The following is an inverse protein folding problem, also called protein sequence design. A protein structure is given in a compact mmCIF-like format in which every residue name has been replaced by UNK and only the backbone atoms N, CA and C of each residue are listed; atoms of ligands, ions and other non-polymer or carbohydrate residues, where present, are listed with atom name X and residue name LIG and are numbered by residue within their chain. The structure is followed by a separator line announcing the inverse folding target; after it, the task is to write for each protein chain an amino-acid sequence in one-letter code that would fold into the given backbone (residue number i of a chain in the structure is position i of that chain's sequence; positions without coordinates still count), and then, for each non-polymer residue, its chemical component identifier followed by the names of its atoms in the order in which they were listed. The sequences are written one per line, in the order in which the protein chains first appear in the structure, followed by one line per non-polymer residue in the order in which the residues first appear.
data_IF_621907958258
#
_entry.id   IF_621907958258
#
_cell.length_a   1.000
_cell.length_b   1.000
_cell.length_c   1.000
_cell.angle_alpha   90.00
_cell.angle_beta   90.00
_cell.angle_gamma   90.00
#
_symmetry.space_group_name_H-M   'P 1'
#
loop_
_entity.id
_entity.type
_entity.pdbx_description
1 polymer ?
#
# COMPACT_ATOMS: atom_id res chain seq x y z
N UNK A 1 -29.69 -23.16 -52.11
CA UNK A 1 -28.97 -24.44 -53.22
C UNK A 1 -27.46 -24.85 -53.86
N UNK A 2 -27.19 -25.63 -53.38
CA UNK A 2 -25.86 -25.77 -54.43
C UNK A 2 -24.53 -25.30 -54.34
N UNK A 3 -24.00 -25.71 -53.70
CA UNK A 3 -22.58 -25.81 -54.60
C UNK A 3 -22.62 -27.02 -55.55
N UNK A 4 -21.63 -26.86 -56.36
CA UNK A 4 -20.62 -27.87 -56.05
C UNK A 4 -18.89 -27.44 -56.66
N UNK A 5 -17.76 -27.48 -56.55
CA UNK A 5 -16.71 -28.73 -56.79
C UNK A 5 -15.94 -27.89 -57.62
N UNK A 6 -14.85 -28.32 -58.11
CA UNK A 6 -13.46 -28.69 -56.98
C UNK A 6 -12.39 -29.07 -58.03
N UNK A 7 -11.40 -29.01 -57.90
CA UNK A 7 -10.31 -29.79 -58.41
C UNK A 7 -9.50 -29.13 -59.29
N UNK A 8 -8.26 -29.38 -59.68
CA UNK A 8 -6.83 -29.92 -58.67
C UNK A 8 -5.50 -29.14 -59.06
N UNK A 9 -4.78 -28.75 -58.23
CA UNK A 9 -3.32 -29.94 -58.31
C UNK A 9 -2.26 -29.77 -59.09
N UNK A 10 -0.79 -29.14 -58.79
CA UNK A 10 0.16 -29.37 -59.33
C UNK A 10 0.84 -28.72 -59.14
N UNK A 11 1.97 -28.62 -58.68
CA UNK A 11 3.16 -29.16 -57.41
C UNK A 11 4.50 -29.12 -57.38
N UNK A 12 5.35 -28.75 -56.56
CA UNK A 12 6.79 -28.97 -56.20
C UNK A 12 7.16 -27.64 -56.58
N UNK A 13 8.38 -26.44 -55.71
CA UNK A 13 8.89 -27.38 -54.65
C UNK A 13 9.71 -26.08 -53.88
N UNK A 14 10.00 -26.35 -52.45
CA UNK A 14 10.71 -26.00 -51.37
C UNK A 14 11.73 -25.29 -51.66
N UNK A 15 11.77 -23.39 -50.87
CA UNK A 15 12.90 -23.14 -50.40
C UNK A 15 12.26 -22.28 -49.63
N UNK A 16 12.53 -22.85 -47.90
CA UNK A 16 12.88 -22.36 -46.80
C UNK A 16 13.83 -21.03 -47.24
N UNK A 17 12.57 -20.17 -46.54
CA UNK A 17 13.92 -18.43 -45.97
C UNK A 17 14.04 -18.34 -44.62
N UNK A 18 14.75 -18.60 -44.20
CA UNK A 18 14.97 -18.58 -42.60
C UNK A 18 15.14 -16.60 -42.31
N UNK A 19 13.99 -16.12 -41.83
CA UNK A 19 14.11 -15.09 -41.28
C UNK A 19 15.17 -14.61 -40.26
N UNK A 20 16.80 -13.90 -40.88
CA UNK A 20 17.85 -13.94 -40.16
C UNK A 20 18.39 -12.89 -39.01
N UNK A 21 18.49 -14.24 -38.11
CA UNK A 21 18.34 -13.34 -36.20
C UNK A 21 20.17 -12.40 -36.24
N UNK A 22 19.68 -11.03 -37.38
CA UNK A 22 20.99 -10.34 -37.08
C UNK A 22 21.01 -9.10 -37.27
N UNK A 23 19.80 -8.37 -37.01
CA UNK A 23 19.18 -6.92 -37.69
C UNK A 23 18.63 -6.79 -35.91
N UNK A 24 19.16 -7.14 -34.84
CA UNK A 24 19.46 -6.10 -33.25
C UNK A 24 20.30 -6.68 -32.37
N UNK A 25 21.52 -6.07 -32.89
CA UNK A 25 22.94 -6.12 -32.22
C UNK A 25 23.76 -4.91 -32.80
N UNK A 26 22.97 -3.73 -32.39
CA UNK A 26 23.84 -2.38 -32.29
C UNK A 26 23.63 -1.50 -31.26
N UNK A 27 23.78 -2.07 -29.86
CA UNK A 27 23.68 -1.68 -28.48
C UNK A 27 24.23 -2.14 -27.61
N UNK A 28 25.20 -2.65 -27.43
CA UNK A 28 26.45 -3.17 -26.71
C UNK A 28 25.98 -4.29 -25.68
N UNK A 29 26.36 -5.38 -25.35
CA UNK A 29 26.48 -6.05 -24.06
C UNK A 29 27.13 -5.01 -23.04
N UNK A 30 26.28 -4.45 -22.28
CA UNK A 30 26.73 -4.17 -21.08
C UNK A 30 28.48 -5.04 -20.93
N UNK A 31 29.10 -4.53 -20.07
CA UNK A 31 30.23 -5.44 -19.66
C UNK A 31 29.52 -6.15 -18.46
N UNK A 32 29.67 -7.68 -18.43
CA UNK A 32 29.46 -8.55 -16.80
C UNK A 32 29.78 -7.17 -15.83
N UNK A 33 31.28 -6.76 -15.66
CA UNK A 33 31.77 -5.95 -14.72
C UNK A 33 31.36 -4.64 -14.40
N UNK A 34 30.23 -4.01 -15.80
CA UNK A 34 29.70 -2.96 -15.81
C UNK A 34 27.94 -2.80 -15.26
N UNK A 35 27.41 -3.98 -15.67
CA UNK A 35 26.46 -4.22 -14.50
C UNK A 35 26.62 -4.97 -13.37
N UNK A 36 27.28 -4.89 -13.07
CA UNK A 36 27.99 -5.18 -11.46
C UNK A 36 27.86 -4.14 -10.64
N UNK A 37 29.09 -3.42 -11.81
CA UNK A 37 29.31 -2.00 -10.74
C UNK A 37 27.84 -1.00 -10.51
N UNK A 38 27.36 -0.74 -11.78
CA UNK A 38 26.01 -0.11 -11.97
C UNK A 38 24.86 -0.99 -10.42
N UNK A 39 24.91 -2.21 -10.68
CA UNK A 39 24.14 -2.95 -9.67
C UNK A 39 24.69 -2.61 -8.06
N UNK A 40 26.31 -2.25 -7.82
CA UNK A 40 26.44 -1.55 -6.50
C UNK A 40 26.06 -0.18 -6.49
N UNK A 41 26.23 0.60 -7.48
CA UNK A 41 25.69 1.90 -7.23
C UNK A 41 24.34 2.25 -6.70
N UNK A 42 23.89 1.22 -7.68
CA UNK A 42 22.14 1.31 -7.24
C UNK A 42 21.74 0.70 -5.85
N UNK A 43 22.51 -0.15 -5.19
CA UNK A 43 22.58 -0.67 -3.89
C UNK A 43 22.89 0.25 -2.50
N UNK A 44 23.84 1.32 -2.95
CA UNK A 44 24.54 1.99 -2.57
C UNK A 44 23.42 3.23 -2.69
N UNK A 45 22.44 3.62 -3.55
CA UNK A 45 21.70 4.86 -3.96
C UNK A 45 20.28 4.50 -2.43
N UNK A 46 20.49 3.21 -2.18
CA UNK A 46 19.48 2.73 -1.41
C UNK A 46 19.69 3.12 0.42
N UNK A 47 20.74 4.04 0.59
CA UNK A 47 21.32 4.43 1.88
C UNK A 47 21.54 3.21 2.72
N UNK A 48 21.55 1.68 2.37
CA UNK A 48 22.01 0.53 3.25
C UNK A 48 23.48 0.55 4.09
N UNK A 49 23.36 -0.21 5.26
CA UNK A 49 24.92 -0.48 5.74
C UNK A 49 25.56 -1.61 4.58
N UNK A 50 26.70 -1.36 5.10
CA UNK A 50 27.49 -1.95 4.19
C UNK A 50 26.99 -3.60 4.35
N UNK A 51 26.97 -3.72 5.25
CA UNK A 51 26.10 -5.20 5.14
C UNK A 51 24.86 -5.18 4.18
N UNK A 52 23.78 -4.82 4.67
CA UNK A 52 22.52 -4.24 4.01
C UNK A 52 22.41 -4.37 2.49
N UNK A 53 23.82 -3.25 2.04
CA UNK A 53 24.03 -3.45 0.62
C UNK A 53 24.85 -5.03 -0.14
N UNK A 54 25.45 -5.53 0.69
CA UNK A 54 25.88 -6.57 0.17
C UNK A 54 24.61 -7.70 -0.18
N UNK A 55 23.48 -7.37 1.09
CA UNK A 55 22.69 -8.39 1.25
C UNK A 55 21.74 -8.60 -0.09
N UNK A 56 21.66 -6.89 -0.69
CA UNK A 56 20.75 -6.50 -1.32
C UNK A 56 20.99 -6.97 -2.86
N UNK A 57 22.68 -6.64 -3.13
CA UNK A 57 23.32 -7.13 -4.24
C UNK A 57 23.04 -8.65 -4.66
N UNK A 58 23.47 -9.19 -3.12
CA UNK A 58 23.24 -10.79 -3.66
C UNK A 58 21.64 -11.11 -3.95
N UNK A 59 20.20 -10.42 -3.38
CA UNK A 59 19.09 -10.51 -3.81
C UNK A 59 18.81 -10.32 -5.59
N UNK A 60 19.51 -9.29 -6.02
CA UNK A 60 19.78 -9.10 -7.30
C UNK A 60 20.11 -9.41 -8.40
N UNK A 61 21.68 -10.57 -7.73
CA UNK A 61 22.47 -11.26 -8.62
C UNK A 61 21.14 -12.38 -8.98
N UNK A 62 20.57 -12.92 -7.05
CA UNK A 62 19.72 -13.87 -7.58
C UNK A 62 18.45 -13.77 -8.54
N UNK A 63 17.94 -12.49 -8.39
CA UNK A 63 16.68 -12.05 -9.28
C UNK A 63 17.38 -12.17 -10.50
N UNK A 64 18.48 -11.98 -10.82
CA UNK A 64 18.96 -11.85 -12.57
C UNK A 64 19.06 -12.94 -13.18
N UNK A 65 19.57 -14.13 -12.43
CA UNK A 65 19.82 -15.37 -13.07
C UNK A 65 18.40 -16.74 -12.58
N UNK A 66 17.53 -16.07 -11.57
CA UNK A 66 16.17 -16.76 -11.55
C UNK A 66 15.41 -17.51 -12.56
N UNK A 67 15.22 -18.70 -13.12
CA UNK A 67 14.48 -19.23 -14.01
C UNK A 67 13.30 -19.68 -13.78
N UNK A 68 13.10 -19.46 -12.40
CA UNK A 68 11.89 -19.76 -11.46
C UNK A 68 10.36 -19.28 -11.96
N UNK A 69 10.96 -17.53 -11.98
CA UNK A 69 9.59 -16.63 -12.07
C UNK A 69 9.57 -16.21 -10.99
N UNK A 70 9.84 -16.66 -9.68
CA UNK A 70 9.57 -16.00 -8.28
C UNK A 70 10.02 -14.64 -8.16
N UNK A 71 11.34 -14.41 -8.70
CA UNK A 71 11.91 -12.79 -8.93
C UNK A 71 11.57 -12.04 -9.50
N UNK A 72 10.74 -12.40 -10.96
CA UNK A 72 10.69 -11.58 -12.36
C UNK A 72 10.28 -10.22 -11.83
N UNK A 73 9.52 -10.35 -10.51
CA UNK A 73 8.90 -8.71 -10.26
C UNK A 73 10.57 -7.50 -10.12
N UNK A 74 11.02 -8.72 -9.01
CA UNK A 74 12.22 -7.45 -8.45
C UNK A 74 12.77 -7.61 -9.73
N UNK A 75 13.18 -8.23 -10.55
CA UNK A 75 14.42 -8.28 -12.01
C UNK A 75 13.82 -7.22 -12.48
N UNK A 76 12.26 -7.24 -13.22
CA UNK A 76 11.96 -5.93 -13.52
C UNK A 76 11.92 -4.93 -13.01
N UNK A 77 11.82 -4.55 -11.43
CA UNK A 77 11.97 -3.49 -10.83
C UNK A 77 13.32 -3.14 -10.75
N UNK A 78 14.39 -3.90 -10.78
CA UNK A 78 15.85 -3.33 -10.15
C UNK A 78 16.25 -2.77 -12.18
N UNK A 79 15.92 -4.23 -12.98
CA UNK A 79 16.00 -2.71 -14.34
C UNK A 79 15.59 -1.60 -14.89
N UNK A 80 14.39 -1.19 -13.85
CA UNK A 80 13.43 -0.64 -14.46
C UNK A 80 14.44 0.75 -13.35
N UNK A 81 15.25 0.50 -12.02
CA UNK A 81 15.55 1.24 -11.53
C UNK A 81 17.02 1.97 -12.27
N UNK A 82 17.60 0.93 -12.63
CA UNK A 82 19.18 0.81 -13.43
C UNK A 82 19.07 1.53 -14.85
N UNK A 83 17.22 2.33 -15.09
CA UNK A 83 17.27 2.68 -16.13
C UNK A 83 16.92 4.18 -15.86
N UNK A 84 16.82 4.77 -14.56
CA UNK A 84 16.54 5.72 -13.94
C UNK A 84 14.74 6.09 -14.42
N UNK A 85 14.37 4.89 -14.48
CA UNK A 85 12.60 4.42 -15.34
C UNK A 85 12.02 5.10 -13.80
N UNK A 86 11.11 5.85 -13.46
CA UNK A 86 10.36 6.20 -12.42
C UNK A 86 9.31 5.24 -12.33
N UNK A 87 8.41 5.33 -13.42
CA UNK A 87 7.14 4.06 -13.46
C UNK A 87 7.06 3.45 -14.68
N UNK A 88 6.41 2.47 -14.62
CA UNK A 88 6.44 0.89 -15.17
C UNK A 88 5.48 1.77 -16.73
N UNK A 89 5.89 1.25 -18.08
CA UNK A 89 5.10 1.72 -19.40
C UNK A 89 3.62 1.49 -19.08
N UNK A 90 3.06 0.27 -18.31
CA UNK A 90 1.74 -0.12 -18.72
C UNK A 90 0.97 0.36 -16.76
N UNK A 91 0.88 1.30 -16.45
CA UNK A 91 0.94 1.65 -15.42
C UNK A 91 -0.59 2.32 -15.53
N UNK A 92 -1.31 2.37 -14.61
CA UNK A 92 -2.81 3.18 -14.95
C UNK A 92 -2.65 4.44 -14.88
N UNK A 93 -3.46 5.16 -15.62
CA UNK A 93 -3.47 6.36 -15.48
C UNK A 93 -3.82 6.84 -13.87
N UNK A 94 -4.76 6.23 -13.36
CA UNK A 94 -5.04 6.00 -11.50
C UNK A 94 -3.76 6.31 -10.87
N UNK A 95 -3.23 5.76 -11.51
CA UNK A 95 -1.62 5.68 -10.16
C UNK A 95 -0.32 6.88 -10.34
N UNK A 96 -0.97 7.21 -11.59
CA UNK A 96 0.49 8.66 -11.88
C UNK A 96 0.70 9.41 -10.76
N UNK A 97 -0.03 9.44 -9.71
CA UNK A 97 0.29 10.38 -8.17
C UNK A 97 0.72 9.64 -7.03
N UNK A 98 0.81 7.94 -7.20
CA UNK A 98 1.67 7.48 -6.75
C UNK A 98 3.07 7.06 -6.66
N UNK A 99 3.92 7.65 -5.26
CA UNK A 99 5.75 8.06 -5.56
C UNK A 99 5.96 6.39 -6.32
N UNK A 100 5.89 5.26 -6.23
CA UNK A 100 6.26 4.15 -5.91
C UNK A 100 5.66 3.06 -6.88
N UNK A 101 5.58 3.01 -8.16
CA UNK A 101 4.65 1.84 -8.63
C UNK A 101 5.86 1.15 -9.62
N UNK A 102 5.28 -0.70 -8.54
CA UNK A 102 6.32 -2.01 -9.06
C UNK A 102 5.85 -2.60 -10.60
N UNK A 103 6.60 -2.79 -11.34
CA UNK A 103 5.92 -3.25 -12.46
C UNK A 103 6.04 -4.90 -12.52
N UNK A 104 4.77 -5.54 -13.06
CA UNK A 104 4.27 -6.74 -12.65
C UNK A 104 3.27 -7.49 -11.88
N UNK A 105 2.78 -6.14 -11.26
CA UNK A 105 1.65 -6.58 -10.26
C UNK A 105 0.47 -5.80 -10.97
N UNK A 106 -0.83 -6.75 -10.27
CA UNK A 106 -2.05 -6.75 -11.50
C UNK A 106 -2.72 -4.88 -10.66
N UNK A 107 -2.96 -4.40 -11.53
CA UNK A 107 -3.31 -3.16 -11.09
C UNK A 107 -5.21 -3.28 -11.11
N UNK A 108 -5.99 -3.67 -10.37
CA UNK A 108 -7.04 -3.11 -9.85
C UNK A 108 -7.62 -1.94 -8.91
N UNK A 109 -8.10 -0.85 -8.81
CA UNK A 109 -8.75 0.00 -7.99
C UNK A 109 -9.77 -1.02 -6.99
N UNK A 110 -10.10 -1.78 -6.48
CA UNK A 110 -10.99 -2.46 -5.86
C UNK A 110 -10.99 -3.82 -6.13
N UNK A 111 -10.67 -4.53 -5.25
CA UNK A 111 -10.38 -6.24 -5.20
C UNK A 111 -11.39 -7.09 -4.60
N UNK A 112 -12.59 -7.05 -5.52
CA UNK A 112 -13.89 -7.39 -4.78
C UNK A 112 -13.89 -9.48 -5.15
N UNK A 113 -12.89 -10.02 -5.44
CA UNK A 113 -12.31 -11.88 -4.86
C UNK A 113 -12.32 -11.83 -4.04
N UNK A 114 -12.93 -12.03 -3.00
CA UNK A 114 -12.29 -12.04 -1.27
C UNK A 114 -12.27 -13.51 -1.43
N UNK A 115 -12.23 -14.35 -2.13
CA UNK A 115 -11.17 -15.99 -2.10
C UNK A 115 -10.19 -15.90 -1.94
N UNK A 116 -9.78 -14.37 -2.44
CA UNK A 116 -8.10 -14.55 -2.44
C UNK A 116 -7.36 -14.05 -1.03
N UNK A 117 -8.71 -13.77 -0.21
CA UNK A 117 -8.19 -13.50 1.32
C UNK A 117 -8.96 -14.19 2.00
N UNK A 118 -8.42 -15.36 2.25
CA UNK A 118 -9.84 -16.15 3.39
C UNK A 118 -9.68 -16.06 4.41
N UNK A 119 -8.91 -15.10 4.75
CA UNK A 119 -8.62 -14.83 6.11
C UNK A 119 -9.58 -13.11 6.81
N UNK A 120 -9.99 -12.45 5.79
CA UNK A 120 -11.40 -11.93 5.63
C UNK A 120 -12.22 -12.27 6.23
N UNK A 121 -12.88 -13.50 5.98
CA UNK A 121 -13.70 -14.38 6.74
C UNK A 121 -13.81 -14.28 8.35
N UNK A 122 -12.48 -14.57 8.97
CA UNK A 122 -12.21 -14.15 10.13
C UNK A 122 -12.08 -13.17 10.67
N UNK A 123 -11.61 -12.22 10.05
CA UNK A 123 -11.91 -10.87 10.51
C UNK A 123 -13.63 -10.48 10.79
N UNK A 124 -14.17 -10.54 9.51
CA UNK A 124 -15.34 -10.66 9.57
C UNK A 124 -16.37 -10.88 10.80
N UNK A 125 -15.95 -12.19 10.55
CA UNK A 125 -16.80 -13.22 11.97
C UNK A 125 -16.15 -12.25 13.69
N UNK A 126 -15.14 -11.99 13.52
CA UNK A 126 -14.95 -11.11 14.70
C UNK A 126 -15.07 -10.39 15.22
N UNK A 127 -16.15 -9.09 13.80
CA UNK A 127 -16.35 -7.98 14.12
C UNK A 127 -16.96 -7.47 15.11
N UNK A 128 -17.97 -8.11 15.92
CA UNK A 128 -17.94 -7.93 17.25
C UNK A 128 -17.30 -7.94 18.67
N UNK A 129 -16.57 -8.30 18.06
CA UNK A 129 -15.21 -8.56 19.30
C UNK A 129 -14.31 -7.15 19.24
N UNK A 130 -13.70 -6.55 17.57
CA UNK A 130 -12.91 -6.13 17.64
C UNK A 130 -13.56 -4.30 17.71
N UNK A 131 -15.14 -4.65 17.44
CA UNK A 131 -15.91 -3.05 17.72
C UNK A 131 -15.93 -3.46 19.02
N UNK A 132 -16.05 -3.78 20.15
CA UNK A 132 -16.29 -3.80 21.54
C UNK A 132 -14.83 -3.16 22.26
N UNK A 133 -13.61 -3.89 21.47
CA UNK A 133 -11.96 -3.09 22.06
C UNK A 133 -12.62 -2.02 21.62
N UNK A 134 -12.47 -1.63 20.04
CA UNK A 134 -12.67 0.14 20.03
C UNK A 134 -13.36 0.66 20.81
N UNK A 135 -14.79 0.51 20.81
CA UNK A 135 -15.89 1.17 22.18
C UNK A 135 -15.11 1.43 23.05
N UNK A 136 -14.51 0.52 23.73
CA UNK A 136 -13.85 0.53 25.00
C UNK A 136 -12.99 1.66 25.45
N UNK A 137 -12.67 1.46 24.09
CA UNK A 137 -11.29 2.64 24.04
C UNK A 137 -12.32 4.16 24.32
N UNK A 138 -13.21 4.53 23.97
CA UNK A 138 -13.76 5.76 24.26
C UNK A 138 -13.82 6.21 25.75
N UNK A 139 -13.34 5.21 26.94
CA UNK A 139 -13.33 5.57 28.36
C UNK A 139 -12.25 6.07 28.94
N UNK A 140 -11.37 5.52 27.77
CA UNK A 140 -9.88 6.03 27.87
C UNK A 140 -9.26 6.14 26.65
N UNK A 141 -9.53 7.56 25.91
CA UNK A 141 -9.17 7.65 24.60
C UNK A 141 -7.39 8.06 24.57
N UNK A 142 -6.72 7.52 25.03
CA UNK A 142 -5.13 8.23 25.28
C UNK A 142 -4.72 6.59 24.75
N UNK A 143 -3.80 7.33 23.24
CA UNK A 143 -3.32 6.51 22.05
C UNK A 143 -4.18 6.80 21.26
N UNK A 144 -5.39 7.60 20.51
CA UNK A 144 -5.63 8.46 19.72
C UNK A 144 -5.26 9.42 19.75
N UNK A 145 -4.90 9.77 18.46
CA UNK A 145 -4.19 11.25 18.03
C UNK A 145 -4.67 11.58 16.12
N UNK A 146 -4.49 12.96 15.93
CA UNK A 146 -5.28 13.26 14.63
C UNK A 146 -4.49 12.87 13.49
N UNK A 147 -4.59 12.37 12.50
CA UNK A 147 -3.80 12.18 11.12
C UNK A 147 -3.09 13.42 10.82
N UNK A 148 -1.83 12.90 10.87
CA UNK A 148 -1.41 13.45 10.18
C UNK A 148 0.28 12.73 8.85
N UNK A 149 0.43 14.13 8.01
CA UNK A 149 1.84 13.43 7.20
C UNK A 149 2.57 14.94 7.34
N UNK A 150 3.73 14.81 6.43
CA UNK A 150 4.98 15.61 6.44
C UNK A 150 3.56 16.78 5.80
N UNK A 151 4.95 18.33 5.69
CA UNK A 151 3.95 19.47 5.20
C UNK A 151 3.82 19.56 3.41
N UNK A 152 5.02 18.79 2.61
CA UNK A 152 4.57 17.92 1.41
C UNK A 152 3.57 17.10 0.99
N UNK A 153 3.12 16.51 1.95
CA UNK A 153 2.58 14.92 1.47
C UNK A 153 0.99 15.42 2.02
N UNK A 154 0.19 16.36 2.41
CA UNK A 154 -0.63 16.85 2.76
C UNK A 154 -1.63 18.21 1.64
N UNK A 155 -2.78 18.33 1.76
CA UNK A 155 -3.32 19.16 0.95
C UNK A 155 -3.34 20.71 1.82
N UNK A 156 -3.04 20.84 3.06
CA UNK A 156 -2.75 22.12 3.77
C UNK A 156 -1.66 21.60 5.10
N UNK A 157 -0.93 22.97 5.38
CA UNK A 157 -0.84 22.35 6.86
C UNK A 157 -1.26 22.54 7.95
N UNK A 158 -1.34 22.06 8.99
CA UNK A 158 -2.18 21.70 10.30
C UNK A 158 -2.28 23.07 10.87
N UNK A 159 -3.82 23.55 11.30
CA UNK A 159 -3.66 24.59 12.44
C UNK A 159 -2.86 24.85 13.01
N UNK A 160 -2.49 23.59 13.93
CA UNK A 160 -1.58 23.67 15.25
C UNK A 160 -0.23 23.74 14.52
N UNK A 161 0.41 23.76 13.53
CA UNK A 161 1.90 24.01 13.19
C UNK A 161 2.56 22.07 12.76
N UNK A 162 1.70 21.09 13.05
CA UNK A 162 2.19 20.23 13.09
C UNK A 162 1.73 18.76 11.82
N UNK A 163 2.84 18.93 11.23
CA UNK A 163 2.69 18.21 9.86
C UNK A 163 1.49 19.19 8.88
N UNK A 164 1.10 18.61 7.84
CA UNK A 164 -0.46 18.62 6.82
C UNK A 164 -1.21 17.64 7.53
N UNK A 165 -2.65 18.22 6.90
CA UNK A 165 -4.07 17.53 6.82
C UNK A 165 -4.07 16.86 5.49
N UNK A 166 -5.13 15.73 5.35
CA UNK A 166 -5.23 14.93 4.05
C UNK A 166 -6.86 15.26 4.14
N UNK A 167 -7.51 16.45 4.72
CA UNK A 167 -9.20 16.45 4.54
C UNK A 167 -9.40 17.44 4.77
N UNK A 168 -10.22 17.95 3.81
CA UNK A 168 -10.89 19.85 3.66
C UNK A 168 -12.27 20.06 5.06
N UNK A 169 -12.58 19.49 5.23
CA UNK A 169 -13.87 19.38 5.84
C UNK A 169 -13.39 18.38 7.40
N UNK A 170 -14.20 18.74 8.49
CA UNK A 170 -14.11 17.61 9.31
C UNK A 170 -13.09 17.41 10.30
N UNK A 171 -12.86 16.58 10.74
CA UNK A 171 -11.55 16.02 11.59
C UNK A 171 -11.41 14.41 11.14
N UNK A 172 -10.09 13.95 11.38
CA UNK A 172 -9.66 12.85 10.90
C UNK A 172 -8.69 12.40 12.34
N UNK A 173 -8.97 11.37 12.91
CA UNK A 173 -7.99 10.78 14.05
C UNK A 173 -7.63 9.08 13.44
N UNK A 174 -6.39 8.33 14.38
CA UNK A 174 -6.22 7.43 14.50
C UNK A 174 -6.27 6.97 15.68
N UNK A 175 -5.69 5.48 15.96
CA UNK A 175 -5.63 4.62 16.83
C UNK A 175 -4.36 3.45 16.09
N UNK A 176 -3.62 4.04 16.24
CA UNK A 176 -2.63 2.97 15.85
C UNK A 176 -1.98 1.95 16.36
N UNK A 177 -2.11 0.65 15.98
CA UNK A 177 -1.43 -0.60 16.28
C UNK A 177 -0.31 -1.22 16.18
N UNK A 178 0.02 -0.91 14.32
CA UNK A 178 0.81 -1.40 13.96
C UNK A 178 1.56 0.07 13.42
N UNK A 179 2.55 0.44 13.04
CA UNK A 179 3.17 1.35 11.85
C UNK A 179 4.50 1.15 11.85
N UNK A 180 5.36 0.41 11.02
CA UNK A 180 6.24 0.04 11.20
C UNK A 180 7.01 -0.45 12.11
N UNK A 181 7.89 0.76 11.95
CA UNK A 181 9.00 0.50 13.05
C UNK A 181 8.70 0.98 14.70
N UNK A 182 7.68 2.05 14.69
CA UNK A 182 6.99 2.49 15.73
C UNK A 182 6.68 1.64 16.79
N UNK A 183 6.79 1.64 18.11
CA UNK A 183 6.23 0.81 18.69
C UNK A 183 5.04 0.76 19.64
N UNK A 184 4.01 0.66 19.26
CA UNK A 184 2.20 0.43 19.88
C UNK A 184 1.84 -0.24 20.64
N UNK A 185 2.81 -0.71 21.58
CA UNK A 185 2.81 -1.68 22.59
C UNK A 185 2.06 -1.41 23.46
N UNK A 186 1.57 -0.25 24.10
CA UNK A 186 0.03 -0.17 24.64
C UNK A 186 -1.18 -0.22 24.36
N UNK A 187 -1.05 0.96 23.23
CA UNK A 187 -2.34 0.71 22.51
C UNK A 187 -2.68 -0.93 22.35
N UNK A 188 -2.09 -1.96 21.70
CA UNK A 188 -2.05 -3.81 21.61
C UNK A 188 -2.80 -4.18 22.54
N UNK A 189 -1.93 -3.79 23.74
CA UNK A 189 -2.15 -4.34 25.23
C UNK A 189 -3.88 -3.92 25.73
N UNK A 190 -4.28 -2.65 24.83
CA UNK A 190 -5.47 -2.58 25.23
C UNK A 190 -6.33 -3.07 23.99
N UNK A 191 -6.43 -3.53 22.86
CA UNK A 191 -6.58 -4.27 22.16
C UNK A 191 -6.04 -5.85 21.98
N UNK A 192 -5.87 -6.87 22.67
CA UNK A 192 -5.72 -8.20 22.41
C UNK A 192 -5.98 -8.68 21.40
N UNK A 193 -7.59 -9.28 21.07
CA UNK A 193 -8.12 -9.90 20.77
C UNK A 193 -7.84 -9.25 18.67
N UNK A 194 -7.91 -7.83 18.54
CA UNK A 194 -7.51 -7.32 17.28
C UNK A 194 -6.28 -7.51 17.22
N UNK A 195 -5.21 -7.55 18.23
CA UNK A 195 -3.77 -7.07 17.75
C UNK A 195 -3.66 -8.99 17.35
N UNK A 196 -4.29 -9.72 18.44
CA UNK A 196 -3.78 -11.52 17.87
C UNK A 196 -4.37 -11.73 16.38
N UNK A 197 -5.59 -10.91 15.90
CA UNK A 197 -6.25 -11.52 14.50
C UNK A 197 -5.47 -10.73 13.53
N UNK A 198 -4.85 -9.29 13.84
CA UNK A 198 -3.68 -8.65 12.86
C UNK A 198 -2.73 -9.50 12.43
N UNK A 199 -1.66 -10.24 13.66
CA UNK A 199 -0.79 -10.82 13.47
C UNK A 199 -0.86 -12.06 12.81
N UNK A 200 -2.03 -13.09 12.87
CA UNK A 200 -2.51 -13.71 12.47
C UNK A 200 -2.91 -14.01 10.70
N UNK A 201 -2.88 -12.75 10.53
CA UNK A 201 -2.98 -12.33 8.77
C UNK A 201 -1.94 -12.90 8.10
N UNK A 202 -2.02 -13.47 7.18
CA UNK A 202 -0.45 -14.01 6.45
C UNK A 202 0.31 -12.47 5.63
N UNK A 203 1.11 -12.28 5.22
CA UNK A 203 1.71 -11.00 4.52
C UNK A 203 1.13 -9.83 5.27
N UNK A 204 0.70 -9.63 6.61
CA UNK A 204 0.93 -8.56 7.09
C UNK A 204 1.49 -7.53 7.08
N UNK A 205 1.22 -5.97 6.61
CA UNK A 205 2.02 -5.23 5.90
C UNK A 205 2.99 -4.56 7.41
N UNK A 206 2.73 -4.77 8.38
CA UNK A 206 2.83 -4.39 9.97
C UNK A 206 2.47 -2.48 9.70
N UNK A 207 0.95 -2.76 9.26
CA UNK A 207 0.85 -1.44 9.34
C UNK A 207 -1.22 -1.34 9.45
N UNK A 208 -1.40 -1.05 10.73
CA UNK A 208 -2.92 -1.21 11.05
C UNK A 208 -3.60 -0.05 12.01
N UNK A 209 -4.53 0.38 12.01
CA UNK A 209 -5.27 1.29 12.66
C UNK A 209 -6.55 1.42 12.76
N UNK A 210 -7.45 1.98 13.87
CA UNK A 210 -8.57 2.55 14.04
C UNK A 210 -8.56 3.38 12.92
N UNK A 211 -9.51 4.18 12.53
CA UNK A 211 -9.64 5.09 11.71
C UNK A 211 -10.81 5.82 11.87
N UNK A 212 -10.85 6.94 12.65
CA UNK A 212 -12.19 7.78 12.87
C UNK A 212 -12.22 9.41 12.28
N UNK A 213 -13.40 9.03 11.41
CA UNK A 213 -13.88 10.11 10.83
C UNK A 213 -15.08 11.11 11.54
N UNK A 214 -14.68 12.52 11.76
CA UNK A 214 -15.55 12.70 12.33
C UNK A 214 -16.94 12.96 11.37
N UNK A 215 -18.08 13.64 12.41
CA UNK A 215 -19.27 14.17 11.06
C UNK A 215 -18.57 15.13 10.27
N UNK A 216 -19.43 15.00 8.65
CA UNK A 216 -18.92 15.66 8.04
C UNK A 216 -17.73 15.88 7.28
N UNK A 217 -16.60 14.96 7.54
CA UNK A 217 -15.47 14.93 7.24
C UNK A 217 -15.62 14.59 5.84
N UNK A 218 -14.26 15.16 4.82
CA UNK A 218 -14.12 14.89 3.77
C UNK A 218 -12.59 14.31 3.72
N UNK A 219 -12.00 13.60 3.58
CA UNK A 219 -10.55 13.12 3.05
C UNK A 219 -10.15 12.93 1.28
N UNK A 220 -9.70 14.45 1.04
CA UNK A 220 -8.97 14.76 -0.28
C UNK A 220 -8.43 13.54 -0.93
N UNK A 221 -8.66 13.93 -2.81
CA UNK A 221 -8.12 12.96 -3.45
C UNK A 221 -6.70 12.88 -3.07
N UNK A 222 -6.38 11.54 -2.86
CA UNK A 222 -4.82 11.22 -2.45
C UNK A 222 -4.65 9.81 -3.07
N UNK A 223 -2.93 9.64 -3.07
CA UNK A 223 -2.24 7.99 -3.51
C UNK A 223 -1.43 7.55 -2.10
N UNK A 224 -1.91 6.87 -2.03
CA UNK A 224 -0.90 5.78 -1.34
C UNK A 224 0.46 5.63 -1.82
N UNK A 225 1.52 5.62 -0.90
CA UNK A 225 3.19 5.67 -0.98
C UNK A 225 3.39 4.47 -2.13
N UNK A 226 2.68 3.25 -2.38
CA UNK A 226 3.28 2.17 -3.09
C UNK A 226 2.25 1.43 -3.34
N UNK A 227 2.11 0.34 -4.60
CA UNK A 227 1.42 -0.40 -4.93
C UNK A 227 1.81 -2.30 -4.52
N UNK A 228 3.19 -1.82 -3.62
CA UNK A 228 3.59 -3.12 -3.41
C UNK A 228 2.18 -4.04 -2.00
N UNK A 229 1.45 -2.86 -1.72
CA UNK A 229 0.13 -3.87 -0.79
C UNK A 229 -1.14 -3.51 -1.41
N UNK A 230 -2.12 -3.81 -0.67
CA UNK A 230 -3.51 -3.62 -1.03
C UNK A 230 -3.85 -2.72 0.79
N UNK A 231 -4.66 -1.98 0.67
CA UNK A 231 -5.83 -2.04 1.54
C UNK A 231 -6.75 -2.70 2.15
N UNK A 232 -7.05 -3.17 3.44
CA UNK A 232 -8.50 -3.60 3.99
C UNK A 232 -9.11 -2.65 4.44
N UNK A 233 -9.97 -2.22 4.61
CA UNK A 233 -10.98 -1.96 5.84
C UNK A 233 -12.37 -2.73 6.24
N UNK A 234 -12.04 -3.24 7.41
CA UNK A 234 -13.57 -3.48 8.60
C UNK A 234 -14.05 -2.61 9.29
N UNK A 235 -15.26 -1.84 8.41
CA UNK A 235 -16.35 -0.51 9.06
C UNK A 235 -16.58 -1.36 10.36
N UNK A 236 -16.58 -0.53 11.17
CA UNK A 236 -16.96 -1.30 12.69
C UNK A 236 -17.82 -0.19 13.08
N UNK A 237 -17.75 0.80 12.74
CA UNK A 237 -19.25 2.05 13.53
C UNK A 237 -19.48 2.85 12.25
N UNK A 238 -20.78 2.61 11.46
CA UNK A 238 -20.92 3.52 10.17
C UNK A 238 -22.73 3.90 10.07
N UNK A 239 -22.80 5.12 9.87
CA UNK A 239 -24.06 5.88 10.00
C UNK A 239 -24.98 5.18 8.96
N UNK A 240 -25.94 5.33 9.76
CA UNK A 240 -27.24 4.55 8.47
C UNK A 240 -27.21 5.07 7.30
N UNK A 241 -27.64 4.69 6.41
CA UNK A 241 -27.77 5.41 4.69
C UNK A 241 -25.87 5.39 4.13
N UNK A 242 -26.27 5.96 2.65
CA UNK A 242 -25.12 6.30 2.17
C UNK A 242 -23.62 7.60 2.28
N UNK A 243 -24.21 7.84 3.49
CA UNK A 243 -23.43 9.12 4.21
C UNK A 243 -22.08 8.78 4.06
N UNK A 244 -21.62 7.34 4.43
CA UNK A 244 -20.45 6.55 4.24
C UNK A 244 -19.87 6.37 2.65
N UNK A 245 -18.89 6.47 2.19
CA UNK A 245 -18.46 6.41 0.85
C UNK A 245 -16.94 6.48 0.78
N UNK A 246 -16.26 5.69 0.06
CA UNK A 246 -15.09 5.80 -0.37
C UNK A 246 -15.16 5.78 -2.25
N UNK A 247 -13.88 6.58 -3.13
CA UNK A 247 -13.94 5.82 -4.39
C UNK A 247 -12.60 5.88 -4.54
N UNK A 248 -12.36 5.11 -5.46
CA UNK A 248 -11.20 4.45 -5.93
C UNK A 248 -10.98 4.50 -7.36
N UNK A 249 -10.28 5.09 -7.92
CA UNK A 249 -10.26 5.28 -9.61
C UNK A 249 -11.69 6.01 -9.72
N UNK A 250 -12.47 4.69 -10.55
CA UNK A 250 -13.76 5.04 -11.20
C UNK A 250 -14.70 4.11 -10.18
N UNK A 251 -14.83 3.49 -9.47
CA UNK A 251 -14.92 2.55 -8.68
C UNK A 251 -15.28 3.48 -7.48
N UNK A 252 -16.96 3.38 -6.50
CA UNK A 252 -17.18 3.71 -5.44
C UNK A 252 -17.55 2.94 -5.12
N UNK A 253 -17.09 3.09 -3.63
CA UNK A 253 -17.59 1.66 -2.29
C UNK A 253 -18.73 2.19 -1.21
N UNK A 254 -19.49 2.07 -1.41
CA UNK A 254 -20.16 1.84 -0.21
C UNK A 254 -20.07 1.47 1.35
N UNK A 255 -19.63 2.20 2.01
CA UNK A 255 -19.41 1.05 3.43
C UNK A 255 -20.41 0.77 4.16
N UNK A 256 -20.39 -0.54 4.81
CA UNK A 256 -20.90 -1.62 5.40
C UNK A 256 -20.26 -2.09 6.50
N UNK A 257 -21.25 -1.16 7.61
CA UNK A 257 -20.41 -3.28 9.29
C UNK A 257 -20.29 -4.07 8.66
N UNK A 258 -19.19 -4.86 9.43
CA UNK A 258 -19.35 -5.73 9.23
C UNK A 258 -18.57 -6.35 8.02
N UNK A 259 -18.41 -5.71 7.20
CA UNK A 259 -18.44 -6.39 5.67
C UNK A 259 -17.19 -5.42 5.09
N UNK A 260 -16.11 -6.33 5.05
CA UNK A 260 -15.07 -5.84 4.89
C UNK A 260 -14.68 -5.87 3.43
N UNK A 261 -13.60 -4.58 2.97
CA UNK A 261 -13.58 -4.21 0.77
C UNK A 261 -11.81 -4.17 0.99
N UNK A 262 -11.49 -4.47 -0.01
CA UNK A 262 -9.89 -4.35 -0.38
C UNK A 262 -9.88 -3.59 -1.73
N UNK A 263 -8.92 -2.74 -1.81
CA UNK A 263 -8.86 -1.63 -2.95
C UNK A 263 -7.00 -1.28 -2.77
N UNK A 264 -6.48 -1.22 -4.16
CA UNK A 264 -5.47 -0.80 -3.93
C UNK A 264 -5.35 0.70 -4.06
N UNK A 265 -4.92 1.15 -2.62
CA UNK A 265 -4.50 2.49 -2.37
C UNK A 265 -3.61 3.43 -3.38
N UNK A 266 -2.94 2.86 -3.97
CA UNK A 266 -1.78 3.50 -4.85
C UNK A 266 -2.57 3.84 -5.94
N UNK A 267 -3.78 3.44 -6.37
CA UNK A 267 -5.03 4.72 -7.03
C UNK A 267 -5.13 5.64 -6.35
N UNK A 268 -5.74 7.02 -7.35
CA UNK A 268 -6.45 7.77 -6.59
C UNK A 268 -7.80 7.58 -6.05
N UNK A 269 -7.83 8.01 -4.65
CA UNK A 269 -8.83 7.78 -3.76
C UNK A 269 -8.90 8.95 -3.12
N UNK A 270 -10.48 8.92 -2.29
CA UNK A 270 -11.19 10.01 -1.50
C UNK A 270 -11.79 9.39 -0.48
N UNK A 271 -12.66 9.97 0.59
CA UNK A 271 -13.46 9.12 1.89
C UNK A 271 -14.38 10.25 2.06
N UNK A 272 -15.62 9.96 2.29
CA UNK A 272 -16.35 10.90 2.90
C UNK A 272 -16.63 9.90 4.00
N UNK A 273 -17.74 10.75 4.95
CA UNK A 273 -18.31 11.21 6.12
C UNK A 273 -19.17 12.03 6.01
N UNK A 274 -20.33 12.22 5.31
CA UNK A 274 -21.29 13.24 4.81
C UNK A 274 -22.18 13.37 6.29
N UNK A 275 -22.40 12.19 7.32
CA UNK A 275 -23.17 12.40 8.44
C UNK A 275 -23.54 13.58 9.11
N UNK A 276 -24.55 14.13 9.38
CA UNK A 276 -24.83 15.71 10.25
C UNK A 276 -23.89 15.91 11.80
N UNK A 277 -23.74 14.05 12.12
CA UNK A 277 -23.42 13.77 13.57
C UNK A 277 -22.83 12.98 14.21
N UNK A 278 -22.70 11.88 13.70
CA UNK A 278 -22.43 10.76 13.94
C UNK A 278 -20.63 10.24 13.13
N UNK A 279 -19.97 9.71 13.71
CA UNK A 279 -18.56 9.55 13.88
C UNK A 279 -18.93 8.06 12.33
N UNK A 280 -17.41 8.14 11.76
CA UNK A 280 -17.48 6.52 10.91
C UNK A 280 -16.09 6.20 12.03
N UNK A 281 -16.16 4.80 12.12
CA UNK A 281 -14.80 3.71 12.61
C UNK A 281 -14.76 2.61 11.98
N UNK A 282 -13.04 2.75 11.38
CA UNK A 282 -13.12 1.35 10.70
C UNK A 282 -11.93 1.37 10.58
N UNK A 283 -11.54 -0.09 10.52
CA UNK A 283 -10.24 -0.79 11.39
C UNK A 283 -9.38 -0.45 9.87
N UNK A 284 -8.29 -0.24 9.70
CA UNK A 284 -7.53 -0.22 8.43
C UNK A 284 -6.47 -1.04 8.84
N UNK A 285 -5.96 -1.73 7.88
CA UNK A 285 -4.80 -2.53 7.73
C UNK A 285 -4.42 -2.74 6.14
N UNK A 286 -3.36 -2.98 6.11
CA UNK A 286 -2.58 -3.22 5.04
C UNK A 286 -1.85 -4.46 4.45
N UNK A 287 -2.11 -5.06 4.06
CA UNK A 287 -1.44 -6.43 3.27
C UNK A 287 -0.38 -6.61 2.06
N UNK A 288 0.74 -7.15 1.94
CA UNK A 288 1.24 -7.44 0.96
C UNK A 288 0.50 -7.57 -0.15
N UNK A 289 0.99 -7.15 -1.59
CA UNK A 289 0.12 -7.16 -2.67
C UNK A 289 0.08 -8.95 -3.86
N UNK A 290 -0.93 -9.27 -3.09
CA UNK A 290 -1.09 -11.22 -3.41
C UNK A 290 -0.67 -11.75 -4.78
N UNK A 291 -0.04 -10.77 -5.41
CA UNK A 291 0.76 -11.49 -6.49
C UNK A 291 2.36 -11.62 -6.13
N UNK A 292 3.14 -10.79 -5.14
CA UNK A 292 4.29 -11.22 -4.36
C UNK A 292 4.36 -12.63 -4.25
N UNK A 293 5.80 -13.42 -4.78
CA UNK A 293 6.15 -14.71 -4.44
C UNK A 293 6.86 -14.24 -2.70
N UNK A 294 6.95 -15.10 -1.64
CA UNK A 294 7.26 -15.68 -0.89
C UNK A 294 9.07 -14.37 -0.79
N UNK A 295 9.76 -15.17 -1.74
CA UNK A 295 10.82 -14.45 -1.89
C UNK A 295 11.14 -12.97 -2.15
N UNK A 296 10.01 -12.20 -3.25
CA UNK A 296 9.91 -10.59 -3.00
C UNK A 296 9.22 -10.44 -2.38
N UNK A 297 8.50 -10.66 -1.59
CA UNK A 297 7.65 -9.70 -0.26
C UNK A 297 9.82 -10.02 0.40
N UNK A 298 9.86 -11.23 0.84
CA UNK A 298 11.43 -10.94 2.00
C UNK A 298 12.36 -9.85 1.78
N UNK A 299 12.51 -9.46 0.29
CA UNK A 299 13.30 -8.83 -0.43
C UNK A 299 12.48 -7.28 0.03
N UNK A 300 11.37 -7.19 -0.40
CA UNK A 300 11.28 -5.67 -0.60
C UNK A 300 10.51 -5.53 1.12
N UNK A 301 10.40 -6.08 1.89
CA UNK A 301 10.08 -6.00 3.38
C UNK A 301 11.40 -5.56 3.64
N UNK A 302 12.67 -6.42 3.72
CA UNK A 302 14.24 -6.16 4.15
C UNK A 302 13.99 -4.59 3.62
N UNK A 303 14.02 -4.34 1.88
CA UNK A 303 14.63 -2.78 1.67
C UNK A 303 13.59 -1.88 2.72
N UNK A 304 12.27 -1.93 2.68
CA UNK A 304 11.44 -1.12 3.47
C UNK A 304 11.92 -1.23 4.78
N UNK A 305 12.61 -2.01 5.64
CA UNK A 305 12.70 -1.78 7.11
C UNK A 305 13.95 -1.07 7.47
N UNK A 306 14.75 -1.42 6.16
CA UNK A 306 16.44 -0.62 5.91
C UNK A 306 16.07 0.82 5.63
N UNK A 307 15.20 1.36 4.65
CA UNK A 307 14.62 2.94 4.52
C UNK A 307 14.25 3.51 5.24
N UNK A 308 13.16 2.68 6.15
CA UNK A 308 12.81 3.77 7.29
C UNK A 308 13.52 3.41 8.62
N UNK A 309 14.54 2.64 8.72
CA UNK A 309 15.35 3.27 10.32
C UNK A 309 16.23 4.07 9.14
N UNK A 310 17.05 4.52 8.09
CA UNK A 310 17.52 5.62 7.36
C UNK A 310 16.96 7.13 7.60
N UNK A 311 15.97 7.00 7.21
CA UNK A 311 14.81 8.17 7.25
C UNK A 311 14.90 8.57 8.58
N UNK A 312 14.37 7.39 9.61
CA UNK A 312 14.06 7.95 11.39
C UNK A 312 15.51 8.56 11.54
N UNK A 313 16.37 7.92 11.27
CA UNK A 313 18.19 8.77 11.70
C UNK A 313 18.60 10.01 11.07
N UNK A 314 17.83 9.92 9.75
CA UNK A 314 18.25 11.19 9.11
C UNK A 314 17.13 12.16 9.27
N UNK A 315 16.32 12.27 9.88
CA UNK A 315 15.21 12.95 10.33
C UNK A 315 14.83 13.33 12.19
N UNK A 316 15.98 12.82 12.67
CA UNK A 316 16.60 13.24 14.30
C UNK A 316 16.67 14.69 14.06
N UNK A 317 15.66 15.22 15.11
CA UNK A 317 15.49 16.59 14.84
C UNK A 317 14.92 17.55 13.73
N UNK A 318 14.36 16.71 12.43
CA UNK A 318 13.87 17.44 11.66
C UNK A 318 12.09 17.55 12.30
N UNK A 319 11.83 18.71 12.17
CA UNK A 319 10.30 19.03 12.98
C UNK A 319 8.81 18.87 12.01
N UNK A 320 9.64 19.05 10.62
CA UNK A 320 8.81 18.27 9.49
C UNK A 320 8.75 16.40 9.08
N UNK A 321 9.90 16.04 10.01
CA UNK A 321 10.14 14.64 9.63
C UNK A 321 8.55 13.78 10.27
N UNK A 322 8.91 12.61 9.53
CA UNK A 322 7.75 11.70 9.91
C UNK A 322 7.42 11.53 11.18
N UNK A 323 8.42 10.69 11.86
CA UNK A 323 8.28 10.27 13.13
C UNK A 323 8.43 11.65 14.47
N UNK A 324 8.70 12.76 14.18
CA UNK A 324 8.58 13.64 15.50
C UNK A 324 6.83 14.02 14.72
N UNK A 325 6.38 14.43 13.52
CA UNK A 325 5.06 14.82 13.79
C UNK A 325 4.34 13.32 13.97
N UNK A 326 4.32 12.24 14.01
CA UNK A 326 4.00 11.49 14.90
C UNK A 326 3.99 11.68 16.36
N UNK A 327 5.03 11.64 16.58
CA UNK A 327 5.41 11.93 18.73
C UNK A 327 4.69 13.55 18.77
N UNK A 328 4.79 14.62 18.61
CA UNK A 328 4.16 15.63 18.17
C UNK A 328 2.66 15.53 18.57
N UNK A 329 1.83 14.85 17.06
CA UNK A 329 0.32 14.98 16.96
C UNK A 329 -0.12 13.60 18.10
N UNK A 330 0.63 12.63 18.33
CA UNK A 330 0.24 12.01 19.96
C UNK A 330 0.22 12.65 21.10
N UNK A 331 1.30 13.72 21.09
CA UNK A 331 1.13 14.79 22.58
C UNK A 331 -0.50 15.49 22.69
N UNK A 332 -0.91 15.70 21.20
CA UNK A 332 -1.94 16.68 21.05
C UNK A 332 -3.12 15.94 22.27
N UNK A 333 -3.81 16.94 22.76
CA UNK A 333 -5.22 16.56 23.59
C UNK A 333 -6.48 16.06 22.48
N UNK A 334 -6.73 14.98 22.86
CA UNK A 334 -7.70 13.97 22.02
C UNK A 334 -9.02 14.28 22.03
N UNK A 335 -9.71 14.80 20.92
CA UNK A 335 -10.71 15.36 21.31
C UNK A 335 -11.92 14.43 20.83
N UNK A 336 -12.51 13.86 22.28
CA UNK A 336 -13.12 12.45 22.26
C UNK A 336 -14.50 12.16 21.26
N UNK A 337 -15.47 13.81 21.36
CA UNK A 337 -16.10 14.00 20.71
C UNK A 337 -16.10 13.92 19.22
N UNK A 338 -15.38 14.66 18.41
CA UNK A 338 -14.94 14.42 17.47
C UNK A 338 -14.61 12.65 16.89
N UNK A 339 -14.51 11.99 17.95
CA UNK A 339 -13.84 10.44 17.69
C UNK A 339 -15.47 9.59 17.74
N UNK A 340 -15.73 9.51 19.15
CA UNK A 340 -17.10 9.25 19.21
C UNK A 340 -18.41 9.96 19.17
N UNK A 341 -18.55 10.70 18.12
CA UNK A 341 -19.90 11.66 18.25
C UNK A 341 -21.28 10.79 17.48
N UNK A 342 -22.03 11.19 18.24
CA UNK A 342 -23.39 10.80 18.52
C UNK A 342 -23.81 9.26 17.96
N UNK A 343 -24.53 8.43 18.92
CA UNK A 343 -24.90 7.40 18.47
C UNK A 343 -23.42 6.26 18.66
N UNK A 344 -22.31 6.30 18.87
CA UNK A 344 -21.05 5.28 19.18
C UNK A 344 -20.92 5.62 20.64
#
# INVERSE_FOLDING_TARGET
MQGPSSNKADSMSSAETTCDASTIVHGAIADKADLEARLHELTRAWGLTPLGENIAYLWLTKAATDSTGNLSRLRKWALMQLNHQRHPSNMSSWQRGCPNVLPGLRAQPVWRNHDMFPWIKTLEAAFPLIRKELLDLKNDPTGFQPYRAPTWAGVRPAADGIGSVSHDAGDWNVYYLFLHDVDYAAQRARCPITTALLQSIPHQYEHAFFSALAPKTHITKHHGPTNKKLRVHLPLVVPSGDACRLRVGDDVIVVKEGECFVFDDSFEHEAWNEHASQSRLVLVLDVWHPDFSAPEVKFFQFLRKAQLRLERKASENDADGFYQILQDAHALPTNVDAIFANGI
#
